data_IF_210481727022
#
_entry.id   IF_210481727022
#
_cell.length_a   1.000
_cell.length_b   1.000
_cell.length_c   1.000
_cell.angle_alpha   90.00
_cell.angle_beta   90.00
_cell.angle_gamma   90.00
#
_symmetry.space_group_name_H-M   'P 1'
#
loop_
_entity.id
_entity.type
_entity.pdbx_description
1 polymer ?
#
# COMPACT_ATOMS: atom_id res chain seq x y z
N UNK A 1 -10.96 6.52 -6.18
CA UNK A 1 -10.66 7.43 -5.23
C UNK A 1 -11.13 6.39 -3.83
N UNK A 2 -11.90 5.68 -3.94
CA UNK A 2 -12.47 5.11 -2.50
C UNK A 2 -11.47 3.96 -1.65
N UNK A 3 -10.32 3.77 -2.76
CA UNK A 3 -9.18 3.07 -2.01
C UNK A 3 -7.97 3.88 -1.93
N UNK A 4 -7.85 4.37 -2.47
CA UNK A 4 -6.81 5.52 -1.87
C UNK A 4 -6.75 5.93 -0.62
N UNK A 5 -8.10 6.30 -0.19
CA UNK A 5 -8.30 7.57 1.06
C UNK A 5 -8.41 6.18 2.09
N UNK A 6 -8.83 4.96 2.12
CA UNK A 6 -8.76 4.44 2.70
C UNK A 6 -7.14 3.80 3.37
N UNK A 7 -6.69 3.12 2.08
CA UNK A 7 -5.16 3.07 2.31
C UNK A 7 -4.54 4.16 2.97
N UNK A 8 -4.45 5.30 2.63
CA UNK A 8 -3.62 6.50 3.31
C UNK A 8 -4.73 6.61 4.43
N UNK A 9 -4.91 6.60 4.93
CA UNK A 9 -6.03 7.15 5.99
C UNK A 9 -5.95 6.34 7.29
N UNK A 10 -5.52 5.16 7.23
CA UNK A 10 -4.85 4.23 8.37
C UNK A 10 -3.73 4.22 8.73
N UNK A 11 -2.63 4.23 7.11
CA UNK A 11 -1.35 3.91 7.54
C UNK A 11 -0.11 5.57 7.78
N UNK A 12 -1.01 6.34 6.83
CA UNK A 12 0.42 7.30 6.88
C UNK A 12 -0.05 7.76 8.68
N UNK A 13 -1.55 7.74 9.30
CA UNK A 13 -1.57 8.24 10.42
C UNK A 13 -0.93 7.79 11.53
N UNK A 14 -1.55 6.56 11.44
CA UNK A 14 -0.89 5.90 13.16
C UNK A 14 -0.22 5.16 12.94
N UNK A 15 0.50 4.43 11.89
CA UNK A 15 1.46 3.62 11.14
C UNK A 15 3.10 4.45 11.73
N UNK A 16 3.14 5.27 10.57
CA UNK A 16 4.03 6.42 9.82
C UNK A 16 4.84 6.80 11.40
N UNK A 17 3.71 7.15 11.91
CA UNK A 17 4.65 8.35 13.19
C UNK A 17 5.07 6.79 14.15
N UNK A 18 4.94 5.83 14.72
CA UNK A 18 4.73 4.87 15.47
C UNK A 18 5.88 4.28 14.88
N UNK A 19 6.12 4.26 13.24
CA UNK A 19 7.57 3.50 13.13
C UNK A 19 8.86 4.39 13.32
N UNK A 20 8.43 5.65 12.55
CA UNK A 20 9.63 6.71 13.01
C UNK A 20 10.01 6.78 14.37
N UNK A 21 8.95 7.23 15.38
CA UNK A 21 9.42 7.26 16.22
C UNK A 21 10.18 5.76 17.38
N UNK A 22 10.19 4.85 16.35
CA UNK A 22 10.81 3.36 17.15
C UNK A 22 11.96 3.08 15.99
N UNK A 23 12.29 3.12 15.04
CA UNK A 23 13.09 2.88 13.91
C UNK A 23 14.06 4.36 13.51
N UNK A 24 14.01 5.05 13.47
CA UNK A 24 14.45 6.66 13.51
C UNK A 24 14.43 7.00 11.53
N UNK A 25 14.55 8.02 11.17
CA UNK A 25 13.89 8.39 9.71
C UNK A 25 14.67 7.76 8.78
N UNK A 26 15.86 7.00 9.17
CA UNK A 26 16.47 6.40 8.07
C UNK A 26 15.72 4.92 7.60
N UNK A 27 15.93 4.25 8.23
CA UNK A 27 15.38 2.80 8.51
C UNK A 27 13.52 2.97 8.02
N UNK A 28 12.96 4.21 9.23
CA UNK A 28 12.02 4.44 8.23
C UNK A 28 11.37 4.76 7.32
N UNK A 29 12.50 5.77 6.21
CA UNK A 29 12.29 5.78 4.79
C UNK A 29 12.43 4.27 4.39
N UNK A 30 13.21 3.38 4.40
CA UNK A 30 13.45 2.35 3.72
C UNK A 30 12.16 0.89 4.08
N UNK A 31 11.87 1.36 5.17
CA UNK A 31 10.31 0.58 5.25
C UNK A 31 9.42 1.44 4.41
N UNK A 32 9.05 2.19 4.63
CA UNK A 32 8.04 2.85 3.71
C UNK A 32 8.27 2.62 2.07
N UNK A 33 9.26 2.86 1.65
CA UNK A 33 9.55 2.43 0.46
C UNK A 33 9.29 0.92 -0.36
N UNK A 34 9.42 0.16 0.69
CA UNK A 34 9.79 -1.60 0.89
C UNK A 34 7.69 -1.88 0.43
N UNK A 35 6.91 -1.44 1.64
CA UNK A 35 5.77 -0.85 1.60
C UNK A 35 5.12 -0.37 0.21
N UNK A 36 5.47 0.59 -0.16
CA UNK A 36 4.77 0.99 -1.11
C UNK A 36 4.90 0.11 -2.40
N UNK A 37 6.24 -0.54 -2.73
CA UNK A 37 7.03 -1.69 -3.48
C UNK A 37 5.90 -2.88 -3.35
N UNK A 38 5.42 -3.43 -2.68
CA UNK A 38 4.63 -4.25 -2.46
C UNK A 38 3.31 -3.94 -2.54
N UNK A 39 2.95 -2.84 -2.33
CA UNK A 39 1.55 -2.48 -2.85
C UNK A 39 1.55 -2.45 -4.44
N UNK A 40 2.45 -1.07 -4.64
CA UNK A 40 2.32 -1.72 -6.43
C UNK A 40 2.29 -2.63 -7.26
N UNK A 41 3.23 -3.58 -6.57
CA UNK A 41 3.10 -5.10 -7.10
C UNK A 41 1.55 -5.84 -7.21
N UNK A 42 1.49 -5.64 -5.52
CA UNK A 42 -0.15 -6.43 -5.55
C UNK A 42 -1.36 -5.43 -6.25
N UNK A 43 -1.67 -4.15 -6.49
CA UNK A 43 -2.26 -3.40 -7.63
C UNK A 43 -1.79 -3.63 -8.76
N UNK A 44 -0.73 -4.02 -9.38
CA UNK A 44 -0.46 -4.80 -10.57
C UNK A 44 -0.91 -6.20 -11.39
N UNK A 45 -0.61 -6.96 -10.19
CA UNK A 45 -1.12 -8.07 -10.28
C UNK A 45 -2.70 -8.02 -10.37
N UNK A 46 -3.30 -7.05 -8.94
CA UNK A 46 -5.08 -7.52 -9.63
C UNK A 46 -5.23 -6.64 -10.37
N UNK A 47 -4.60 -5.17 -11.10
CA UNK A 47 -4.85 -4.94 -12.52
C UNK A 47 -5.07 -6.14 -13.71
N UNK A 48 -3.99 -6.79 -13.26
CA UNK A 48 -3.75 -8.19 -14.75
C UNK A 48 -4.97 -9.08 -14.51
N UNK A 49 -5.31 -9.42 -13.28
CA UNK A 49 -6.45 -10.29 -13.00
C UNK A 49 -7.71 -9.49 -13.39
N UNK A 50 -8.01 -8.26 -12.94
CA UNK A 50 -9.01 -7.49 -14.04
C UNK A 50 -9.34 -7.73 -15.33
N UNK A 51 -7.94 -7.72 -15.83
CA UNK A 51 -8.05 -7.58 -17.64
C UNK A 51 -8.11 -9.20 -18.34
N UNK A 52 -7.64 -9.63 -17.30
CA UNK A 52 -7.37 -11.31 -18.12
C UNK A 52 -8.42 -12.25 -18.60
N UNK A 53 -9.83 -11.43 -18.43
CA UNK A 53 -11.10 -12.03 -19.01
C UNK A 53 -12.06 -12.87 -18.30
N UNK A 54 -13.14 -12.82 -18.42
CA UNK A 54 -14.53 -13.28 -17.71
C UNK A 54 -14.65 -12.88 -16.34
N UNK A 55 -14.96 -11.57 -16.43
CA UNK A 55 -15.63 -10.87 -15.40
C UNK A 55 -16.87 -11.87 -14.80
N UNK A 56 -16.83 -13.01 -13.93
CA UNK A 56 -17.83 -13.38 -13.50
C UNK A 56 -18.48 -12.38 -12.62
N UNK A 57 -19.67 -11.72 -12.76
CA UNK A 57 -19.92 -10.97 -11.77
C UNK A 57 -19.92 -11.19 -10.47
N UNK A 58 -19.68 -10.43 -9.43
CA UNK A 58 -20.28 -10.83 -8.14
C UNK A 58 -21.55 -10.38 -8.21
#
# INVERSE_FOLDING_TARGET
MRCLLNIWGVMLFLRLSWVIGQAGVGEGVAVICLANLVTLLTTISMSAVCTNGQIKGG
#
